data_IF_376789910572
#
_entry.id   IF_376789910572
#
_cell.length_a   1.000
_cell.length_b   1.000
_cell.length_c   1.000
_cell.angle_alpha   90.00
_cell.angle_beta   90.00
_cell.angle_gamma   90.00
#
_symmetry.space_group_name_H-M   'P 1'
#
loop_
_entity.id
_entity.type
_entity.pdbx_description
1 polymer ?
#
# COMPACT_ATOMS: atom_id res chain seq x y z
N UNK A 1 -29.08 7.39 -19.12
CA UNK A 1 -29.53 8.24 -17.65
C UNK A 1 -30.74 8.08 -17.24
N UNK A 2 -31.86 8.29 -18.14
CA UNK A 2 -33.13 8.09 -17.27
C UNK A 2 -33.93 6.78 -17.16
N UNK A 3 -33.47 5.71 -17.66
CA UNK A 3 -33.53 3.81 -17.61
C UNK A 3 -32.90 3.96 -15.89
N UNK A 4 -31.34 4.55 -15.80
CA UNK A 4 -30.84 4.09 -14.59
C UNK A 4 -31.59 5.01 -13.57
N UNK A 5 -31.74 5.86 -13.04
CA UNK A 5 -32.78 7.21 -12.82
C UNK A 5 -33.84 6.40 -12.23
N UNK A 6 -34.23 5.35 -12.89
CA UNK A 6 -36.03 5.04 -12.78
C UNK A 6 -35.76 3.74 -12.40
N UNK A 7 -34.40 2.60 -12.57
CA UNK A 7 -34.19 2.14 -11.80
C UNK A 7 -33.72 2.27 -10.18
N UNK A 8 -33.29 2.89 -9.85
CA UNK A 8 -32.69 3.45 -8.68
C UNK A 8 -33.81 4.00 -8.00
N UNK A 9 -34.82 5.09 -8.25
CA UNK A 9 -36.30 5.29 -7.43
C UNK A 9 -36.65 4.21 -6.78
N UNK A 10 -36.53 2.77 -8.12
CA UNK A 10 -37.50 1.67 -7.56
C UNK A 10 -37.40 1.04 -6.55
N UNK A 11 -36.31 1.10 -5.97
CA UNK A 11 -35.36 0.45 -5.06
C UNK A 11 -34.97 1.12 -3.86
N UNK A 12 -35.52 0.40 -2.79
CA UNK A 12 -35.35 1.11 -1.38
C UNK A 12 -34.15 1.29 -0.82
N UNK A 13 -33.37 0.04 -1.32
CA UNK A 13 -31.87 -0.46 -0.68
C UNK A 13 -31.03 0.84 -1.21
N UNK A 14 -31.83 0.82 -2.52
CA UNK A 14 -30.68 2.38 -3.42
C UNK A 14 -30.39 3.86 -2.35
N UNK A 15 -31.87 3.70 -2.37
CA UNK A 15 -32.02 5.15 -1.38
C UNK A 15 -31.42 5.22 0.59
N UNK A 16 -31.73 3.34 1.30
CA UNK A 16 -31.29 3.81 2.49
C UNK A 16 -29.69 3.73 2.20
N UNK A 17 -28.99 2.87 1.39
CA UNK A 17 -27.57 2.83 1.08
C UNK A 17 -27.08 4.27 1.07
N UNK A 18 -27.79 5.63 0.08
CA UNK A 18 -27.36 6.72 -0.16
C UNK A 18 -27.58 7.47 1.31
N UNK A 19 -28.31 7.09 2.06
CA UNK A 19 -28.83 7.64 3.30
C UNK A 19 -27.57 7.28 4.15
N UNK A 20 -27.18 6.30 4.40
CA UNK A 20 -25.72 5.39 4.94
C UNK A 20 -24.57 6.14 4.27
N UNK A 21 -24.36 6.42 2.95
CA UNK A 21 -22.95 7.09 2.42
C UNK A 21 -23.19 8.85 2.73
N UNK A 22 -24.40 8.99 3.17
CA UNK A 22 -24.03 10.85 3.26
C UNK A 22 -23.68 11.01 5.07
N UNK A 23 -23.97 10.53 5.65
CA UNK A 23 -23.65 10.47 7.38
C UNK A 23 -22.05 9.30 7.46
N UNK A 24 -21.79 8.65 6.57
CA UNK A 24 -20.54 7.89 6.61
C UNK A 24 -19.61 7.97 5.65
N UNK A 25 -18.57 7.21 5.76
CA UNK A 25 -17.54 6.96 4.92
C UNK A 25 -18.01 5.88 4.27
N UNK A 26 -17.82 5.64 2.75
CA UNK A 26 -17.36 4.24 2.28
C UNK A 26 -16.82 3.28 3.16
N UNK A 27 -15.91 3.18 3.57
CA UNK A 27 -15.22 1.63 3.92
C UNK A 27 -15.96 1.18 5.30
N UNK A 28 -16.46 2.58 5.92
CA UNK A 28 -17.34 1.80 7.29
C UNK A 28 -18.74 1.58 6.84
N UNK A 29 -19.71 1.92 6.39
CA UNK A 29 -20.69 1.45 4.86
C UNK A 29 -20.52 0.27 4.17
N UNK A 30 -19.40 -0.07 3.84
CA UNK A 30 -19.09 -1.20 3.43
C UNK A 30 -18.63 -2.57 4.32
N UNK A 31 -18.30 -2.12 5.50
CA UNK A 31 -17.94 -2.75 6.84
C UNK A 31 -18.89 -3.91 6.52
N UNK A 32 -18.24 -5.03 7.05
CA UNK A 32 -19.07 -6.46 7.23
C UNK A 32 -18.78 -7.38 8.52
N UNK A 33 -19.20 -7.38 9.68
CA UNK A 33 -19.04 -7.78 10.73
C UNK A 33 -18.45 -9.30 11.05
N UNK A 34 -19.05 -9.84 9.97
CA UNK A 34 -18.45 -11.64 9.08
C UNK A 34 -17.18 -11.52 8.59
N UNK A 35 -16.61 -11.18 8.32
CA UNK A 35 -15.46 -10.90 7.91
C UNK A 35 -14.30 -11.50 8.55
N UNK A 36 -14.48 -10.48 10.01
CA UNK A 36 -13.68 -10.39 11.00
C UNK A 36 -13.34 -11.46 11.48
N UNK A 37 -14.83 -12.49 11.80
CA UNK A 37 -14.75 -13.80 11.97
C UNK A 37 -14.05 -14.88 11.42
N UNK A 38 -13.65 -14.80 9.57
CA UNK A 38 -13.04 -15.85 8.90
C UNK A 38 -11.44 -15.03 8.90
N UNK A 39 -11.03 -14.02 9.46
CA UNK A 39 -9.89 -13.22 9.46
C UNK A 39 -8.96 -13.94 10.94
N UNK A 40 -8.21 -15.10 10.63
CA UNK A 40 -7.56 -15.43 12.45
C UNK A 40 -5.88 -15.56 12.32
N UNK A 41 -5.84 -14.54 13.28
CA UNK A 41 -4.25 -14.36 13.56
C UNK A 41 -3.69 -16.06 13.79
N UNK A 42 -3.92 -16.98 13.29
CA UNK A 42 -3.12 -17.88 13.61
C UNK A 42 -2.83 -19.11 12.68
N UNK A 43 -1.56 -19.52 12.31
CA UNK A 43 -0.95 -20.08 11.13
C UNK A 43 -0.04 -21.30 11.43
N UNK A 44 -0.23 -22.00 10.76
CA UNK A 44 0.49 -23.23 11.00
C UNK A 44 1.87 -23.33 11.04
N UNK A 45 2.82 -22.35 10.49
CA UNK A 45 3.91 -21.89 10.42
C UNK A 45 4.16 -20.71 10.92
N UNK A 46 4.49 -20.13 12.12
CA UNK A 46 4.89 -18.67 12.42
C UNK A 46 6.63 -18.57 12.86
N UNK A 47 6.92 -17.58 11.81
CA UNK A 47 8.45 -17.02 11.54
C UNK A 47 8.93 -15.99 12.84
N UNK A 48 9.48 -16.13 13.63
CA UNK A 48 9.70 -15.27 14.49
C UNK A 48 10.43 -14.12 13.48
N UNK A 49 9.84 -12.55 13.83
CA UNK A 49 10.51 -11.51 13.03
C UNK A 49 10.72 -10.67 14.20
N UNK A 50 11.80 -9.66 13.56
CA UNK A 50 12.22 -8.43 14.15
C UNK A 50 11.04 -7.27 14.28
N UNK A 51 11.27 -6.27 15.35
CA UNK A 51 10.57 -5.34 15.44
C UNK A 51 9.85 -4.63 14.24
N UNK A 52 8.61 -4.43 13.84
CA UNK A 52 8.00 -3.32 12.73
C UNK A 52 8.53 -2.40 13.11
N UNK A 53 8.86 -2.19 11.23
CA UNK A 53 9.40 -0.76 11.04
C UNK A 53 8.43 -0.26 10.48
N UNK A 54 8.69 1.41 10.58
CA UNK A 54 7.67 2.70 10.23
C UNK A 54 8.25 3.19 9.20
N UNK A 55 7.63 3.35 8.11
CA UNK A 55 7.81 4.27 6.51
C UNK A 55 7.29 5.75 7.00
N UNK A 56 6.07 5.60 7.49
CA UNK A 56 5.80 7.17 8.11
C UNK A 56 5.02 7.58 6.73
N UNK A 57 4.56 8.76 6.60
CA UNK A 57 4.23 9.88 4.85
C UNK A 57 5.19 9.47 4.11
N UNK A 58 5.72 8.52 3.46
CA UNK A 58 6.36 8.14 2.47
C UNK A 58 5.89 7.10 1.33
N UNK A 59 6.00 7.25 0.06
CA UNK A 59 5.75 6.09 -0.49
C UNK A 59 6.95 4.97 -1.10
N UNK A 60 7.80 4.41 0.64
CA UNK A 60 8.85 3.73 0.19
C UNK A 60 8.56 2.38 0.78
N UNK A 61 7.37 1.24 0.68
CA UNK A 61 6.65 0.52 0.81
C UNK A 61 7.69 -0.91 0.35
N UNK A 62 7.93 -0.28 -1.07
CA UNK A 62 8.88 -1.55 -1.41
C UNK A 62 10.56 -1.59 -0.99
N UNK A 63 10.89 -0.64 -0.77
CA UNK A 63 12.20 -0.43 0.19
C UNK A 63 11.95 -1.41 1.59
N UNK A 64 11.17 -0.67 2.23
CA UNK A 64 10.68 -1.63 3.74
C UNK A 64 11.09 -3.09 3.64
N UNK A 65 10.27 -3.69 2.37
CA UNK A 65 9.36 -4.81 2.85
C UNK A 65 10.66 -6.09 2.07
N UNK A 66 11.53 -5.16 1.23
CA UNK A 66 13.01 -5.54 0.80
C UNK A 66 13.79 -6.07 2.21
N UNK A 67 14.02 -4.74 2.67
CA UNK A 67 15.12 -4.67 3.75
C UNK A 67 15.12 -5.15 4.65
N UNK A 68 13.23 -5.67 5.23
CA UNK A 68 12.82 -6.38 6.17
C UNK A 68 13.11 -7.52 6.15
N UNK A 69 12.85 -8.02 4.44
CA UNK A 69 13.19 -9.90 4.44
C UNK A 69 15.36 -9.88 4.19
N UNK A 70 15.83 -8.84 4.26
CA UNK A 70 17.13 -8.83 4.57
C UNK A 70 17.88 -8.77 5.51
N UNK A 71 17.13 -7.87 6.68
CA UNK A 71 17.85 -7.57 7.83
C UNK A 71 17.32 -8.76 8.82
N UNK A 72 16.14 -9.89 8.53
CA UNK A 72 16.37 -11.05 9.35
C UNK A 72 17.20 -12.06 8.83
N UNK A 73 18.06 -12.14 7.84
CA UNK A 73 18.71 -13.33 7.73
C UNK A 73 20.21 -12.65 8.38
N UNK A 74 20.43 -11.12 8.16
CA UNK A 74 21.51 -10.26 9.13
C UNK A 74 21.17 -10.66 10.21
N UNK A 75 20.54 -10.09 10.86
CA UNK A 75 20.25 -10.29 12.39
C UNK A 75 20.42 -11.87 13.11
N UNK A 76 20.11 -13.39 12.36
CA UNK A 76 20.39 -14.48 12.32
C UNK A 76 21.56 -14.82 12.16
N UNK A 77 22.49 -13.89 11.34
CA UNK A 77 23.78 -14.29 11.14
C UNK A 77 24.88 -14.03 12.33
N UNK A 78 24.31 -12.67 12.46
CA UNK A 78 25.14 -11.66 13.55
C UNK A 78 24.80 -11.74 15.35
N UNK A 79 23.29 -12.95 15.27
CA UNK A 79 23.04 -13.35 16.83
C UNK A 79 22.39 -11.43 17.26
N UNK A 80 21.80 -11.18 16.60
CA UNK A 80 21.29 -9.30 16.81
C UNK A 80 19.85 -9.49 17.60
N UNK A 81 19.45 -8.69 18.50
CA UNK A 81 18.00 -8.49 19.04
C UNK A 81 17.32 -7.71 17.97
N UNK A 82 18.02 -7.03 18.13
CA UNK A 82 17.24 -5.62 17.17
C UNK A 82 18.51 -5.00 16.19
N UNK A 83 17.78 -4.90 14.70
CA UNK A 83 18.67 -4.42 13.59
C UNK A 83 17.86 -4.18 12.80
N UNK A 84 18.27 -2.77 11.91
CA UNK A 84 17.74 -2.49 10.86
C UNK A 84 18.63 -1.88 9.71
N UNK A 85 18.50 -1.77 8.26
CA UNK A 85 19.33 -1.70 7.31
C UNK A 85 18.63 -0.28 7.05
N UNK A 86 19.23 0.51 6.52
CA UNK A 86 19.34 1.73 6.12
C UNK A 86 18.24 2.11 5.23
N UNK A 87 16.96 2.20 4.99
CA UNK A 87 16.04 2.89 4.23
C UNK A 87 16.19 4.25 3.43
N UNK A 88 16.44 4.79 4.60
CA UNK A 88 16.90 6.44 3.95
C UNK A 88 18.22 6.33 2.68
N UNK A 89 19.30 5.61 2.95
CA UNK A 89 20.65 4.86 2.18
C UNK A 89 19.81 4.60 0.69
N UNK A 90 19.00 3.57 0.53
CA UNK A 90 18.44 3.15 -0.51
C UNK A 90 17.52 4.11 -0.66
N UNK A 91 16.53 4.93 -0.01
CA UNK A 91 15.70 6.13 -0.99
C UNK A 91 16.88 7.22 -1.56
N UNK A 92 17.97 7.57 -1.00
CA UNK A 92 18.55 8.84 -2.02
C UNK A 92 18.93 7.89 -3.04
N UNK A 93 19.70 6.98 -2.77
CA UNK A 93 19.85 6.59 -4.28
C UNK A 93 19.47 6.26 -5.18
N UNK A 94 17.71 5.69 -5.20
CA UNK A 94 16.90 5.65 -5.53
C UNK A 94 16.25 6.68 -6.14
N UNK A 95 16.05 7.90 -5.23
CA UNK A 95 15.81 9.45 -6.14
C UNK A 95 16.71 9.50 -7.31
N UNK A 96 18.33 9.76 -6.50
CA UNK A 96 19.14 10.12 -7.87
C UNK A 96 19.62 9.58 -8.78
N UNK A 97 19.24 8.21 -9.10
CA UNK A 97 19.30 7.40 -10.47
C UNK A 97 17.61 7.26 -10.70
N UNK A 98 16.45 8.16 -10.32
CA UNK A 98 15.80 8.28 -10.96
C UNK A 98 15.63 9.64 -11.58
N UNK A 99 16.17 10.57 -11.20
CA UNK A 99 16.47 11.87 -11.82
C UNK A 99 17.68 11.70 -12.99
N UNK A 100 18.30 10.96 -12.92
CA UNK A 100 19.20 10.58 -14.11
C UNK A 100 18.73 10.10 -14.90
N UNK A 101 18.14 9.00 -14.78
CA UNK A 101 16.72 8.18 -15.98
C UNK A 101 15.82 9.35 -16.15
N UNK A 102 15.22 9.96 -15.75
CA UNK A 102 14.10 10.73 -16.38
C UNK A 102 15.19 11.62 -17.27
N UNK A 103 16.68 12.22 -16.86
CA UNK A 103 17.00 13.08 -17.97
C UNK A 103 17.38 12.44 -19.08
N UNK A 104 17.66 10.98 -19.15
CA UNK A 104 18.14 10.42 -19.93
C UNK A 104 17.02 10.09 -21.21
N UNK A 105 15.70 9.41 -20.65
CA UNK A 105 14.70 9.80 -21.25
C UNK A 105 14.29 10.73 -21.73
N UNK A 106 14.28 12.02 -21.51
CA UNK A 106 14.14 13.31 -22.20
C UNK A 106 14.71 13.40 -23.52
N UNK A 107 15.93 13.27 -23.09
CA UNK A 107 17.14 13.28 -24.15
C UNK A 107 16.54 12.00 -25.54
N UNK A 108 16.28 10.57 -25.34
CA UNK A 108 16.45 9.58 -25.90
C UNK A 108 14.80 10.11 -26.83
N UNK A 109 14.05 11.03 -26.17
CA UNK A 109 12.80 11.15 -26.91
C UNK A 109 12.71 12.70 -27.52
N UNK A 110 13.65 13.54 -27.14
CA UNK A 110 13.94 14.56 -28.42
C UNK A 110 12.88 14.80 -29.13
N UNK A 111 13.03 14.40 -30.41
CA UNK A 111 12.64 14.02 -31.25
C UNK A 111 10.84 14.11 -31.47
N UNK A 112 10.48 13.10 -30.43
CA UNK A 112 8.77 13.44 -30.35
C UNK A 112 7.66 14.47 -30.19
N UNK A 113 6.95 14.51 -30.53
CA UNK A 113 5.86 15.41 -29.97
C UNK A 113 5.61 15.24 -28.71
N UNK A 114 5.37 16.39 -27.85
CA UNK A 114 5.08 16.97 -26.73
C UNK A 114 3.79 16.09 -26.36
N UNK A 115 3.17 16.12 -27.12
CA UNK A 115 1.36 15.68 -26.94
C UNK A 115 1.59 14.52 -27.41
#
# INVERSE_FOLDING_TARGET
MKAFHSSYEANPLCHAMTNVLYKTNLKEASFRPSSLQNTQFQYSVDLPTLEVTDQMHSGRCWIFSALNLLREQVAKKCNLEKFELSQNYISFWDKFEKINYFLESVICLIDRPVD
#
